data_IF_293791414609
#
_entry.id   IF_293791414609
#
_cell.length_a   1.000
_cell.length_b   1.000
_cell.length_c   1.000
_cell.angle_alpha   90.00
_cell.angle_beta   90.00
_cell.angle_gamma   90.00
#
_symmetry.space_group_name_H-M   'P 1'
#
loop_
_entity.id
_entity.type
_entity.pdbx_description
1 polymer ?
#
# COMPACT_ATOMS: atom_id res chain seq x y z
N UNK A 1 -22.47 -12.89 2.73
CA UNK A 1 -21.35 -13.47 3.27
C UNK A 1 -20.02 -12.45 2.81
N UNK A 2 -19.29 -11.81 3.74
CA UNK A 2 -17.83 -10.75 3.35
C UNK A 2 -16.89 -11.46 2.79
N UNK A 3 -16.90 -11.20 1.56
CA UNK A 3 -15.31 -11.94 0.63
C UNK A 3 -14.00 -12.27 1.33
N UNK A 4 -14.11 -11.30 2.32
CA UNK A 4 -12.81 -11.57 3.29
C UNK A 4 -13.14 -11.61 4.77
N UNK A 5 -12.11 -12.78 5.27
CA UNK A 5 -12.95 -12.72 6.58
C UNK A 5 -11.65 -11.08 7.63
N UNK A 6 -11.53 -11.26 8.48
CA UNK A 6 -10.63 -9.45 9.60
C UNK A 6 -9.62 -10.00 9.57
N UNK A 7 -8.86 -11.36 9.76
CA UNK A 7 -7.86 -11.93 10.13
C UNK A 7 -6.94 -11.36 8.55
N UNK A 8 -8.02 -12.13 7.57
CA UNK A 8 -7.47 -12.16 6.12
C UNK A 8 -7.04 -10.59 5.61
N UNK A 9 -7.63 -9.80 6.01
CA UNK A 9 -7.71 -8.19 5.97
C UNK A 9 -6.33 -7.77 6.72
N UNK A 10 -6.65 -8.29 7.84
CA UNK A 10 -4.87 -7.73 8.80
C UNK A 10 -3.94 -8.12 8.09
N UNK A 11 -3.73 -9.33 7.76
CA UNK A 11 -2.80 -10.37 6.93
C UNK A 11 -2.22 -9.04 5.79
N UNK A 12 -2.97 -9.04 4.82
CA UNK A 12 -2.93 -8.38 3.57
C UNK A 12 -2.23 -6.69 4.54
N UNK A 13 -2.18 -6.27 5.46
CA UNK A 13 -1.23 -4.84 6.16
C UNK A 13 0.20 -5.16 5.34
N UNK A 14 0.73 -6.35 5.78
CA UNK A 14 1.81 -6.97 6.07
C UNK A 14 2.50 -6.59 4.36
N UNK A 15 1.81 -7.37 3.44
CA UNK A 15 2.80 -7.26 2.30
C UNK A 15 2.47 -5.57 1.66
N UNK A 16 1.41 -5.00 1.60
CA UNK A 16 0.98 -3.73 1.23
C UNK A 16 2.02 -2.74 2.18
N UNK A 17 2.52 -2.73 3.02
CA UNK A 17 3.34 -1.75 3.98
C UNK A 17 4.91 -2.15 3.24
N UNK A 18 4.97 -3.75 2.97
CA UNK A 18 6.45 -4.08 2.05
C UNK A 18 6.00 -3.17 1.16
N UNK A 19 5.23 -3.40 0.08
CA UNK A 19 5.43 -2.94 -0.92
C UNK A 19 5.76 -1.10 -0.95
N UNK A 20 5.50 -0.66 0.21
CA UNK A 20 5.59 0.91 0.44
C UNK A 20 7.04 0.91 0.90
N UNK A 21 7.89 0.51 1.62
CA UNK A 21 9.10 0.68 2.11
C UNK A 21 9.81 0.39 1.02
N UNK A 22 9.70 -0.87 0.37
CA UNK A 22 10.86 -0.94 -1.29
C UNK A 22 10.30 0.13 -2.32
N UNK A 23 8.99 0.87 -2.47
CA UNK A 23 8.85 1.62 -3.88
C UNK A 23 9.62 2.94 -3.28
N UNK A 24 9.81 3.27 -1.71
CA UNK A 24 10.40 4.08 -0.99
C UNK A 24 11.58 4.07 -1.14
N UNK A 25 12.39 3.36 -0.83
CA UNK A 25 13.73 2.82 -1.08
C UNK A 25 14.19 2.67 -2.73
N UNK A 26 13.23 2.07 -3.19
CA UNK A 26 13.59 2.70 -5.16
C UNK A 26 13.52 4.32 -5.20
N UNK A 27 12.09 4.90 -5.30
CA UNK A 27 12.56 6.39 -5.33
C UNK A 27 13.65 6.68 -4.88
N UNK A 28 14.06 6.45 -3.96
CA UNK A 28 15.36 7.39 -3.84
C UNK A 28 16.69 7.38 -4.67
N UNK A 29 16.65 5.93 -5.51
CA UNK A 29 17.58 5.75 -6.63
C UNK A 29 17.61 6.69 -7.38
N UNK A 30 16.54 7.27 -8.04
CA UNK A 30 16.13 7.59 -9.41
C UNK A 30 15.98 9.48 -8.95
N UNK A 31 16.46 10.66 -9.85
CA UNK A 31 16.26 11.93 -9.99
C UNK A 31 15.04 12.28 -9.80
N UNK A 32 14.32 13.46 -9.05
CA UNK A 32 12.65 14.01 -9.43
C UNK A 32 12.46 14.05 -11.22
N UNK A 33 11.11 14.13 -11.52
CA UNK A 33 11.34 13.86 -12.89
C UNK A 33 11.67 12.70 -14.00
N UNK A 34 12.19 11.86 -13.33
CA UNK A 34 12.40 10.83 -14.53
C UNK A 34 11.01 10.02 -14.58
N UNK A 35 10.79 8.62 -15.38
CA UNK A 35 9.52 7.87 -15.44
C UNK A 35 9.88 6.79 -14.15
N UNK A 36 10.97 6.64 -13.69
CA UNK A 36 10.51 5.74 -12.41
C UNK A 36 10.49 6.06 -11.36
N UNK A 37 10.94 7.52 -10.94
CA UNK A 37 10.83 8.26 -9.60
C UNK A 37 8.95 8.47 -9.96
N UNK A 38 8.40 8.64 -10.92
CA UNK A 38 7.00 9.16 -11.34
C UNK A 38 6.56 7.82 -10.78
N UNK A 39 6.69 6.73 -11.54
CA UNK A 39 6.16 5.58 -11.15
C UNK A 39 6.25 4.92 -10.14
N UNK A 40 6.99 5.15 -9.26
CA UNK A 40 7.48 4.84 -7.59
C UNK A 40 6.37 5.78 -6.71
N UNK A 41 6.28 7.16 -6.85
CA UNK A 41 5.37 8.32 -6.70
C UNK A 41 4.27 7.61 -6.60
N UNK A 42 3.83 7.18 -8.10
CA UNK A 42 2.13 6.69 -8.01
C UNK A 42 1.90 5.13 -7.73
N UNK A 43 2.71 4.35 -7.41
CA UNK A 43 2.43 3.06 -6.76
C UNK A 43 2.53 3.20 -4.87
N UNK A 44 3.86 3.99 -4.61
CA UNK A 44 3.70 4.24 -3.27
C UNK A 44 1.97 5.14 -2.67
N UNK A 45 1.66 5.94 -3.60
CA UNK A 45 0.33 6.93 -3.43
C UNK A 45 -0.92 5.51 -3.20
N UNK A 46 -0.65 4.77 -4.43
CA UNK A 46 -1.99 3.84 -4.27
C UNK A 46 -1.99 2.96 -3.28
N UNK A 47 -0.83 2.49 -2.70
CA UNK A 47 -0.86 1.31 -1.96
C UNK A 47 -1.03 2.53 -0.65
N UNK A 48 -1.15 3.54 -0.57
CA UNK A 48 -1.53 3.94 0.77
C UNK A 48 -2.90 4.06 0.87
N UNK A 49 -3.50 4.77 -0.54
CA UNK A 49 -5.29 4.48 -0.62
C UNK A 49 -5.31 3.08 0.06
N UNK A 50 -5.23 1.84 -0.65
CA UNK A 50 -5.47 0.21 -0.45
C UNK A 50 -4.89 0.27 1.18
N UNK A 51 -4.25 0.73 1.83
CA UNK A 51 -4.16 0.54 3.37
C UNK A 51 -4.90 1.22 4.38
N UNK A 52 -5.16 2.46 3.68
CA UNK A 52 -6.66 2.98 4.33
C UNK A 52 -7.66 2.37 3.99
N UNK A 53 -8.31 1.65 3.17
CA UNK A 53 -9.70 1.44 3.13
C UNK A 53 -9.56 -0.23 3.33
N UNK A 54 -8.46 -0.65 3.66
CA UNK A 54 -8.54 -1.85 4.55
C UNK A 54 -8.50 -1.86 6.02
N UNK A 55 -7.58 -0.80 6.65
CA UNK A 55 -8.22 -0.34 7.62
C UNK A 55 -9.40 0.01 7.83
N UNK A 56 -10.11 0.75 7.12
CA UNK A 56 -11.28 1.35 7.36
C UNK A 56 -12.18 0.35 7.44
N UNK A 57 -11.89 -1.17 6.61
CA UNK A 57 -13.01 -1.92 6.67
C UNK A 57 -12.60 -3.05 7.77
N UNK A 58 -11.32 -3.61 8.23
CA UNK A 58 -11.21 -4.28 9.52
C UNK A 58 -11.98 -2.98 10.74
N UNK A 59 -11.76 -2.06 10.60
CA UNK A 59 -12.32 -0.84 11.81
C UNK A 59 -13.67 -0.90 11.70
N UNK A 60 -14.83 -1.36 10.59
CA UNK A 60 -16.55 -1.64 10.11
C UNK A 60 -16.66 -3.06 10.99
N UNK A 61 -15.73 -3.85 10.80
CA UNK A 61 -16.01 -5.12 11.56
C UNK A 61 -15.41 -5.44 12.61
N UNK A 62 -15.00 -4.16 13.20
CA UNK A 62 -14.76 -4.26 15.10
C UNK A 62 -16.40 -4.80 16.20
#
# INVERSE_FOLDING_TARGET
MDKYTREELIEALRPVSSIISKCEKAQLKFAEGTSHHTRFKNIIKAMHISKSLITDEISKRG
#
